data_IF_617089917095
#
_entry.id   IF_617089917095
#
_cell.length_a   1.000
_cell.length_b   1.000
_cell.length_c   1.000
_cell.angle_alpha   90.00
_cell.angle_beta   90.00
_cell.angle_gamma   90.00
#
_symmetry.space_group_name_H-M   'P 1'
#
loop_
_entity.id
_entity.type
_entity.pdbx_description
1 polymer ?
#
# COMPACT_ATOMS: atom_id res chain seq x y z
N UNK A 1 -2.57 14.66 21.96
CA UNK A 1 -2.46 16.26 21.48
C UNK A 1 -3.08 15.96 20.21
N UNK A 2 -4.64 16.78 20.06
CA UNK A 2 -4.52 17.45 18.66
C UNK A 2 -3.90 18.58 17.96
N UNK A 3 -3.24 18.98 17.32
CA UNK A 3 -2.80 19.45 16.81
C UNK A 3 -3.78 20.17 15.91
N UNK A 4 -3.75 21.66 15.28
CA UNK A 4 -4.79 22.24 14.85
C UNK A 4 -3.61 23.12 13.49
N UNK A 5 -3.74 22.41 12.49
CA UNK A 5 -3.48 22.86 11.24
C UNK A 5 -3.68 23.86 10.68
N UNK A 6 -2.47 24.90 10.38
CA UNK A 6 -2.35 25.91 9.13
C UNK A 6 -2.41 25.71 8.38
N UNK A 7 -2.70 24.73 7.67
CA UNK A 7 -2.96 24.22 6.19
C UNK A 7 -3.64 24.82 5.40
N UNK A 8 -3.25 26.24 4.37
CA UNK A 8 -4.21 26.65 3.40
C UNK A 8 -4.07 26.24 1.98
N UNK A 9 -4.73 25.78 1.10
CA UNK A 9 -4.51 25.32 0.11
C UNK A 9 -4.58 25.91 -0.94
N UNK A 10 -3.85 26.27 -1.98
CA UNK A 10 -3.84 26.85 -3.05
C UNK A 10 -5.27 26.77 -3.95
N UNK A 11 -5.54 28.34 -4.13
CA UNK A 11 -6.53 29.24 -4.30
C UNK A 11 -7.16 28.13 -5.66
N UNK A 12 -6.79 27.83 -6.59
CA UNK A 12 -7.11 26.98 -7.28
C UNK A 12 -7.67 25.30 -7.10
N UNK A 13 -7.31 25.08 -5.59
CA UNK A 13 -7.45 23.50 -5.51
C UNK A 13 -7.93 23.56 -4.35
N UNK A 14 -9.27 24.32 -4.02
CA UNK A 14 -9.99 24.89 -2.68
C UNK A 14 -11.11 23.63 -2.40
N UNK A 15 -11.66 22.73 -2.99
CA UNK A 15 -11.79 21.53 -2.94
C UNK A 15 -10.89 19.86 -2.38
N UNK A 16 -11.24 19.04 -1.71
CA UNK A 16 -10.75 17.86 -1.46
C UNK A 16 -10.39 17.14 -2.77
N UNK A 17 -11.41 17.28 -3.86
CA UNK A 17 -11.80 16.51 -4.64
C UNK A 17 -10.45 16.89 -6.23
N UNK A 18 -10.64 17.79 -6.06
CA UNK A 18 -9.55 19.11 -6.74
C UNK A 18 -7.94 18.35 -5.99
N UNK A 19 -8.01 18.77 -4.64
CA UNK A 19 -6.78 18.23 -4.24
C UNK A 19 -6.12 16.81 -4.68
N UNK A 20 -7.22 15.87 -4.81
CA UNK A 20 -6.95 14.37 -4.49
C UNK A 20 -6.63 14.13 -6.51
N UNK A 21 -7.18 14.95 -7.14
CA UNK A 21 -6.93 14.32 -8.73
C UNK A 21 -5.64 15.15 -9.02
N UNK A 22 -5.38 16.45 -8.99
CA UNK A 22 -4.23 17.34 -9.43
C UNK A 22 -3.15 16.42 -9.16
N UNK A 23 -2.93 16.23 -8.07
CA UNK A 23 -1.40 15.09 -7.87
C UNK A 23 -1.57 13.67 -8.34
N UNK A 24 -3.26 12.89 -8.35
CA UNK A 24 -3.00 11.94 -8.82
C UNK A 24 -3.00 12.13 -10.71
N UNK A 25 -2.89 12.64 -11.32
CA UNK A 25 -3.24 13.05 -12.60
C UNK A 25 -2.17 13.59 -13.62
N UNK A 26 -1.45 14.75 -12.82
CA UNK A 26 -1.29 15.81 -13.17
C UNK A 26 0.40 15.89 -12.71
N UNK A 27 1.11 15.50 -11.71
CA UNK A 27 2.37 15.28 -11.43
C UNK A 27 2.54 14.15 -11.36
N UNK A 28 3.63 14.39 -12.38
CA UNK A 28 4.47 13.40 -12.72
C UNK A 28 6.18 13.66 -12.37
N UNK A 29 6.55 12.53 -11.20
CA UNK A 29 7.73 12.17 -10.81
C UNK A 29 8.52 11.34 -12.10
N UNK A 30 9.78 11.94 -11.89
CA UNK A 30 10.65 10.61 -12.44
C UNK A 30 10.77 9.54 -11.15
N UNK A 31 10.80 8.62 -11.82
CA UNK A 31 11.12 7.38 -11.38
C UNK A 31 13.13 7.60 -10.80
N UNK A 32 13.55 7.92 -9.79
CA UNK A 32 14.53 8.06 -9.21
C UNK A 32 15.64 6.65 -9.85
N UNK A 33 16.81 7.30 -10.37
CA UNK A 33 17.57 6.64 -11.37
C UNK A 33 18.04 5.24 -10.44
N UNK A 34 18.45 5.91 -8.94
CA UNK A 34 18.58 5.19 -8.21
C UNK A 34 17.84 4.18 -7.04
N UNK A 35 16.14 3.91 -8.13
CA UNK A 35 15.61 2.90 -7.02
C UNK A 35 16.13 1.34 -7.13
N UNK A 36 16.56 0.98 -6.28
CA UNK A 36 16.59 -0.53 -6.58
C UNK A 36 15.86 -1.49 -5.60
N UNK A 37 15.29 -2.06 -6.97
CA UNK A 37 14.41 -3.52 -6.31
C UNK A 37 15.17 -4.81 -5.70
N UNK A 38 14.61 -5.35 -4.44
CA UNK A 38 15.28 -6.04 -4.13
C UNK A 38 13.69 -7.37 -3.73
N UNK A 39 13.49 -8.57 -4.25
CA UNK A 39 12.92 -9.53 -4.42
C UNK A 39 13.15 -10.28 -2.47
N UNK A 40 12.09 -10.33 -1.31
CA UNK A 40 12.19 -11.08 -0.59
C UNK A 40 10.98 -12.27 -0.40
N UNK A 41 12.17 -13.51 -0.14
CA UNK A 41 11.08 -14.93 -0.23
C UNK A 41 10.51 -14.55 1.29
N UNK A 42 9.06 -14.70 1.08
CA UNK A 42 8.30 -14.55 2.24
C UNK A 42 7.74 -15.89 2.71
N UNK A 43 7.57 -16.18 4.19
CA UNK A 43 7.71 -17.13 4.90
C UNK A 43 6.79 -18.47 4.03
N UNK A 44 5.49 -17.91 3.82
CA UNK A 44 4.65 -19.13 2.42
C UNK A 44 5.23 -18.93 1.57
N UNK A 45 6.35 -19.27 1.14
CA UNK A 45 7.33 -19.42 -0.21
C UNK A 45 6.63 -18.85 -1.20
N UNK A 46 5.92 -17.81 -0.81
CA UNK A 46 5.72 -16.64 -2.14
C UNK A 46 6.96 -15.53 -2.26
N UNK A 47 5.89 -14.36 -2.85
CA UNK A 47 7.50 -13.37 -2.66
C UNK A 47 6.72 -11.49 -2.00
N UNK A 48 7.84 -10.91 -1.38
CA UNK A 48 6.84 -9.86 -1.46
C UNK A 48 8.34 -8.48 -2.05
N UNK A 49 8.02 -7.42 -2.90
CA UNK A 49 9.24 -6.92 -3.64
C UNK A 49 8.92 -5.82 -2.89
N UNK A 50 10.25 -5.00 -2.58
CA UNK A 50 10.59 -3.86 -2.29
C UNK A 50 11.36 -2.96 -3.12
N UNK A 51 11.65 -1.62 -2.80
CA UNK A 51 11.39 -0.68 -3.41
C UNK A 51 12.83 0.47 -3.10
N UNK A 52 13.53 0.26 -2.51
CA UNK A 52 15.13 0.61 -2.25
C UNK A 52 15.66 2.40 -2.83
N UNK A 53 15.34 2.91 -2.02
CA UNK A 53 15.75 4.56 -2.28
C UNK A 53 16.92 5.42 -1.02
N UNK A 54 17.89 5.69 -2.02
CA UNK A 54 18.95 6.84 -0.73
C UNK A 54 19.92 5.70 -0.25
N UNK A 55 21.12 6.41 0.37
CA UNK A 55 22.35 5.70 0.66
C UNK A 55 22.29 4.95 2.20
N UNK A 56 23.25 3.98 1.57
CA UNK A 56 23.62 3.35 3.06
C UNK A 56 23.84 3.42 4.38
N UNK A 57 23.40 2.94 5.65
CA UNK A 57 23.67 4.11 6.93
C UNK A 57 22.97 4.77 7.08
N UNK A 58 21.90 5.29 6.46
CA UNK A 58 21.11 6.38 6.40
C UNK A 58 19.27 6.07 7.91
N UNK A 59 19.18 6.90 8.71
CA UNK A 59 17.87 6.26 9.10
C UNK A 59 16.99 5.83 8.05
N UNK A 60 16.35 5.01 8.21
CA UNK A 60 15.30 4.49 7.55
C UNK A 60 13.72 4.51 7.48
N UNK A 61 12.76 4.80 6.63
CA UNK A 61 11.32 4.81 6.25
C UNK A 61 10.82 4.09 5.32
N UNK A 62 10.38 3.04 6.31
CA UNK A 62 9.40 1.78 5.30
C UNK A 62 8.50 2.74 5.25
N UNK A 63 7.70 2.87 4.01
CA UNK A 63 6.31 3.34 3.04
C UNK A 63 5.54 1.85 2.41
N UNK A 64 4.05 2.41 3.15
CA UNK A 64 3.39 1.89 2.79
C UNK A 64 1.97 2.32 1.93
N UNK A 65 1.96 1.85 0.55
CA UNK A 65 0.75 2.57 -0.20
C UNK A 65 -0.08 2.51 0.16
N UNK A 66 -1.26 3.01 -0.48
CA UNK A 66 -2.44 2.48 -0.74
C UNK A 66 -3.25 1.16 -1.37
N UNK A 67 -4.40 1.34 -1.49
CA UNK A 67 -5.39 0.30 -2.54
C UNK A 67 -4.84 0.61 -3.38
N UNK A 68 -4.48 -0.44 -4.43
CA UNK A 68 -4.26 -0.75 -5.94
C UNK A 68 -3.50 0.48 -6.27
N UNK A 69 -2.47 0.75 -5.19
CA UNK A 69 -1.14 1.86 -5.53
C UNK A 69 -0.14 0.37 -5.36
N UNK A 70 1.43 1.18 -5.69
CA UNK A 70 2.81 0.64 -5.57
C UNK A 70 3.20 1.91 -5.10
N UNK A 71 5.07 0.97 -5.12
CA UNK A 71 6.04 1.93 -4.77
C UNK A 71 6.29 3.34 -6.10
N UNK A 72 5.49 3.45 -7.57
CA UNK A 72 5.55 4.27 -7.97
C UNK A 72 4.20 5.15 -8.26
N UNK A 73 3.88 4.93 -7.00
CA UNK A 73 2.89 6.19 -7.02
C UNK A 73 3.19 7.67 -6.73
N UNK A 74 2.55 8.54 -7.37
CA UNK A 74 3.75 10.34 -7.35
C UNK A 74 3.65 10.42 -6.04
N UNK A 75 2.41 10.03 -4.96
CA UNK A 75 2.68 10.35 -3.86
C UNK A 75 3.93 9.26 -2.62
N UNK A 76 4.37 8.32 -3.24
CA UNK A 76 5.30 7.32 -2.87
C UNK A 76 6.82 8.21 -3.44
N UNK A 77 6.78 8.13 -4.43
CA UNK A 77 7.79 8.75 -5.10
C UNK A 77 8.40 10.01 -5.01
N UNK A 78 7.52 10.73 -4.67
CA UNK A 78 7.34 12.14 -3.91
C UNK A 78 7.75 12.33 -2.44
N UNK A 79 7.93 11.33 -1.53
CA UNK A 79 7.91 11.10 -0.22
C UNK A 79 9.29 11.01 -0.46
N UNK A 80 9.51 9.78 -0.43
CA UNK A 80 10.87 9.19 -1.36
C UNK A 80 12.21 9.91 -1.84
N UNK A 81 11.59 11.25 -3.02
CA UNK A 81 12.58 12.19 -2.44
C UNK A 81 12.74 13.13 -1.63
N UNK A 82 11.65 13.88 -1.40
CA UNK A 82 11.78 14.26 -0.07
C UNK A 82 12.46 13.74 1.11
N UNK A 83 12.54 12.63 1.53
CA UNK A 83 13.20 11.89 2.38
C UNK A 83 14.49 11.78 2.29
N UNK A 84 15.07 11.54 0.86
CA UNK A 84 16.18 11.31 0.38
C UNK A 84 17.02 13.05 0.90
N UNK A 85 15.94 14.08 0.00
CA UNK A 85 16.96 15.19 0.15
C UNK A 85 17.23 15.81 1.79
N UNK A 86 16.37 15.09 2.77
CA UNK A 86 16.79 15.26 4.15
C UNK A 86 17.23 14.27 4.75
N UNK A 87 18.69 13.30 4.19
CA UNK A 87 19.30 12.78 4.28
C UNK A 87 18.81 11.73 5.53
N UNK A 88 17.63 11.03 4.78
CA UNK A 88 16.72 9.79 5.24
C UNK A 88 16.93 8.83 4.07
N UNK A 89 17.07 7.39 3.92
CA UNK A 89 16.88 6.51 3.03
C UNK A 89 15.28 5.74 3.44
N UNK A 90 15.05 5.91 2.40
CA UNK A 90 13.63 4.70 2.21
C UNK A 90 13.18 3.33 1.58
N UNK A 91 12.60 3.21 2.01
CA UNK A 91 11.82 1.35 1.25
C UNK A 91 10.77 1.22 1.21
N UNK A 92 9.97 1.24 0.03
CA UNK A 92 8.51 0.96 -0.17
C UNK A 92 8.28 -0.23 -0.46
N UNK A 93 7.24 -1.07 0.64
CA UNK A 93 7.05 -2.15 0.29
C UNK A 93 6.08 -1.89 -0.43
N UNK A 94 6.42 -3.04 -1.82
CA UNK A 94 4.85 -3.30 -2.93
C UNK A 94 4.58 -4.18 -2.22
N UNK A 95 2.80 -4.21 -1.56
CA UNK A 95 2.11 -5.16 -1.29
C UNK A 95 1.91 -6.34 -2.13
N UNK A 96 1.31 -7.25 -1.83
CA UNK A 96 1.83 -8.44 -3.05
C UNK A 96 0.84 -8.01 -4.45
N UNK A 97 1.36 -8.13 -5.48
CA UNK A 97 0.73 -8.43 -6.91
C UNK A 97 0.84 -6.74 -6.98
N UNK A 98 1.03 -5.96 -6.43
CA UNK A 98 1.51 -4.47 -6.61
C UNK A 98 2.84 -4.08 -7.47
N UNK A 99 3.43 -5.27 -7.27
CA UNK A 99 5.34 -4.56 -7.85
C UNK A 99 5.37 -4.61 -9.53
N UNK A 100 4.24 -4.87 -10.08
CA UNK A 100 4.29 -5.29 -11.50
C UNK A 100 4.00 -6.44 -11.73
N UNK A 101 4.44 -7.60 -10.93
CA UNK A 101 4.06 -8.57 -11.37
C UNK A 101 3.36 -9.38 -10.49
N UNK A 102 2.41 -10.80 -11.14
CA UNK A 102 1.77 -11.14 -9.78
C UNK A 102 2.27 -11.99 -9.08
N UNK A 103 2.03 -12.34 -8.04
CA UNK A 103 2.57 -13.30 -6.59
C UNK A 103 1.77 -14.46 -7.11
N UNK A 104 2.74 -15.69 -6.66
CA UNK A 104 3.22 -17.27 -7.60
C UNK A 104 1.60 -17.69 -6.57
N UNK A 105 0.51 -17.22 -5.01
CA UNK A 105 -0.24 -17.37 -4.47
C UNK A 105 -1.36 -17.02 -4.63
N UNK A 106 -2.36 -17.48 -4.50
CA UNK A 106 -3.87 -17.33 -4.45
C UNK A 106 -4.13 -15.39 -3.38
N UNK A 107 -3.17 -15.82 -2.30
CA UNK A 107 -3.15 -14.97 -0.96
C UNK A 107 -2.56 -13.39 -1.98
N UNK A 108 -3.39 -12.39 -1.70
CA UNK A 108 -3.22 -11.27 -1.71
C UNK A 108 -3.59 -10.16 -0.93
N UNK A 109 -3.16 -8.67 -0.55
CA UNK A 109 -3.44 -7.82 0.56
C UNK A 109 -4.55 -7.27 1.33
N UNK A 110 -4.82 -6.87 2.57
CA UNK A 110 -6.23 -6.36 2.41
C UNK A 110 -5.63 -5.37 3.75
N UNK A 111 -6.97 -4.53 4.35
CA UNK A 111 -6.67 -3.94 5.28
C UNK A 111 -5.54 -4.08 6.51
N UNK A 112 -5.90 -5.39 6.79
CA UNK A 112 -5.36 -6.10 7.93
C UNK A 112 -4.56 -7.32 7.94
N UNK A 113 -4.04 -7.03 6.59
CA UNK A 113 -2.81 -7.86 6.40
C UNK A 113 -1.47 -7.09 6.55
N UNK A 114 -1.38 -7.84 8.41
CA UNK A 114 0.36 -7.17 9.02
C UNK A 114 1.33 -8.21 8.86
N UNK A 115 1.57 -9.18 7.82
CA UNK A 115 2.42 -10.63 8.53
C UNK A 115 3.71 -9.98 7.47
N UNK A 116 3.02 -9.11 6.18
CA UNK A 116 4.21 -8.93 4.94
C UNK A 116 4.85 -7.35 5.69
N UNK A 117 4.39 -6.40 6.66
CA UNK A 117 4.85 -5.86 6.90
C UNK A 117 5.75 -5.78 8.09
N UNK A 118 5.38 -7.29 9.18
CA UNK A 118 6.10 -7.43 10.22
C UNK A 118 7.38 -8.28 9.62
N UNK A 119 7.14 -9.02 8.59
CA UNK A 119 8.37 -10.15 7.86
C UNK A 119 9.34 -8.94 7.69
N UNK A 120 8.90 -8.02 6.82
CA UNK A 120 9.85 -6.97 5.98
C UNK A 120 10.58 -6.28 7.32
N UNK A 121 9.55 -5.64 8.30
CA UNK A 121 10.22 -5.31 9.81
C UNK A 121 11.17 -6.15 10.13
N UNK A 122 10.95 -7.18 10.29
CA UNK A 122 11.48 -8.14 10.93
C UNK A 122 13.18 -8.52 10.16
N UNK A 123 12.98 -8.30 9.12
CA UNK A 123 14.56 -8.59 7.95
C UNK A 123 15.25 -7.95 8.00
N UNK A 124 14.94 -6.57 7.87
CA UNK A 124 15.61 -5.38 8.26
C UNK A 124 16.46 -5.17 9.49
N UNK A 125 15.57 -5.37 10.41
CA UNK A 125 16.35 -5.46 11.60
C UNK A 125 17.22 -6.23 12.20
N UNK A 126 17.14 -7.75 11.56
CA UNK A 126 18.15 -8.64 11.45
C UNK A 126 19.21 -7.95 10.87
N UNK A 127 18.48 -7.35 9.70
CA UNK A 127 20.69 -7.27 8.76
C UNK A 127 20.65 -6.03 9.08
N UNK A 128 20.43 -5.47 10.04
CA UNK A 128 20.53 -3.68 10.52
C UNK A 128 19.98 -3.15 12.06
N UNK A 129 20.72 -4.12 12.93
CA UNK A 129 20.09 -4.07 14.38
C UNK A 129 20.12 -2.60 15.13
N UNK A 130 20.81 -2.04 14.50
CA UNK A 130 20.78 -0.53 15.14
C UNK A 130 20.28 0.44 14.39
N UNK A 131 19.95 0.23 12.91
CA UNK A 131 19.63 1.68 12.36
C UNK A 131 17.94 1.85 12.99
N UNK A 132 17.84 3.33 12.98
CA UNK A 132 16.64 3.98 13.26
C UNK A 132 15.70 3.94 12.21
N UNK A 133 14.45 3.87 12.26
CA UNK A 133 13.63 3.03 11.51
C UNK A 133 12.51 4.22 12.21
N UNK A 134 11.38 3.95 11.07
CA UNK A 134 9.90 4.86 10.90
C UNK A 134 9.31 4.02 9.63
N UNK A 135 8.05 3.99 9.98
CA UNK A 135 6.78 3.81 9.38
C UNK A 135 6.03 4.98 8.73
N UNK A 136 5.86 5.12 7.63
CA UNK A 136 4.74 5.52 6.79
C UNK A 136 3.68 5.04 6.26
N UNK A 137 2.21 4.80 6.34
CA UNK A 137 0.88 4.35 5.76
C UNK A 137 0.00 4.83 5.28
N UNK A 138 -0.27 4.88 4.01
CA UNK A 138 -0.83 5.82 3.67
C UNK A 138 -2.47 5.13 3.35
N UNK A 139 -3.33 5.68 3.48
CA UNK A 139 -4.98 4.89 3.40
C UNK A 139 -5.06 3.66 3.93
N UNK A 140 -5.28 2.47 3.33
CA UNK A 140 -5.21 0.74 3.43
C UNK A 140 -3.98 0.92 3.93
N UNK A 141 -2.88 1.48 3.43
CA UNK A 141 -1.03 1.18 4.21
C UNK A 141 -1.42 1.58 5.75
N UNK A 142 -2.16 3.00 5.55
CA UNK A 142 -2.06 3.39 7.18
C UNK A 142 -2.72 2.56 7.89
N UNK A 143 -3.92 1.31 7.82
CA UNK A 143 -4.87 0.70 8.24
C UNK A 143 -3.86 -0.49 8.81
N UNK A 144 -3.01 -1.27 7.38
CA UNK A 144 -1.70 -2.14 8.09
C UNK A 144 -1.13 -1.58 9.15
N UNK A 145 -0.47 -0.37 8.87
CA UNK A 145 0.20 0.17 10.17
C UNK A 145 -0.45 0.45 11.48
N UNK A 146 -1.86 0.71 11.24
CA UNK A 146 -1.86 0.94 13.10
C UNK A 146 -2.68 -0.65 13.27
N UNK A 147 -2.52 -1.47 12.81
CA UNK A 147 -3.68 -2.55 12.91
C UNK A 147 -2.06 -3.26 13.88
N UNK A 148 -0.48 -2.87 12.24
CA UNK A 148 0.24 -4.06 13.30
C UNK A 148 1.15 -3.34 14.60
N UNK A 149 1.09 -1.81 14.31
CA UNK A 149 1.18 -1.53 15.69
C UNK A 149 0.67 -2.13 17.22
N UNK A 150 -0.82 -1.93 16.97
CA UNK A 150 -1.69 -2.57 17.76
C UNK A 150 -1.07 -3.81 18.43
N UNK A 151 -0.67 -4.53 17.32
CA UNK A 151 -0.58 -6.31 17.43
C UNK A 151 1.23 -6.07 18.21
N UNK A 152 1.64 -5.89 17.73
CA UNK A 152 3.57 -5.63 17.98
C UNK A 152 3.58 -4.93 19.80
N UNK A 153 2.63 -3.72 19.60
CA UNK A 153 2.76 -3.18 20.99
C UNK A 153 4.34 -2.79 21.49
N UNK A 154 4.82 -3.13 22.42
CA UNK A 154 6.07 -2.65 23.15
C UNK A 154 7.28 -3.60 22.24
N UNK A 155 7.12 -4.58 21.40
CA UNK A 155 8.18 -5.11 21.17
C UNK A 155 8.93 -4.68 19.07
N UNK A 156 8.43 -3.44 19.61
CA UNK A 156 8.74 -2.68 17.84
C UNK A 156 10.03 -1.79 18.72
N UNK A 157 10.98 -1.98 18.25
CA UNK A 157 11.97 -0.91 17.93
C UNK A 157 11.64 0.28 16.98
N UNK A 158 11.04 1.02 17.09
CA UNK A 158 10.77 2.37 16.01
C UNK A 158 10.85 3.85 16.90
N UNK A 159 11.47 4.33 16.26
CA UNK A 159 11.48 5.95 16.20
C UNK A 159 9.97 6.30 16.15
N UNK A 160 9.43 6.01 14.89
CA UNK A 160 8.40 7.32 14.85
C UNK A 160 7.04 6.16 13.77
N UNK A 161 6.18 6.73 13.98
CA UNK A 161 5.04 5.77 12.95
C UNK A 161 3.98 7.28 12.38
N UNK A 162 3.34 7.34 11.08
CA UNK A 162 2.86 7.96 10.58
C UNK A 162 1.78 7.68 10.01
N UNK A 163 0.27 7.77 10.02
CA UNK A 163 -0.52 7.07 9.39
C UNK A 163 -1.52 8.38 8.82
N UNK A 164 -1.48 8.22 7.61
CA UNK A 164 -1.74 9.13 6.67
C UNK A 164 -3.63 8.88 5.90
N UNK A 165 -4.24 9.64 6.31
CA UNK A 165 -5.54 9.55 5.48
C UNK A 165 -6.54 8.15 5.62
N UNK A 166 -6.06 7.61 6.86
CA UNK A 166 -6.09 6.18 7.33
C UNK A 166 -7.92 6.20 7.59
N UNK A 167 -8.78 5.14 6.54
CA UNK A 167 -9.88 4.82 7.13
C UNK A 167 -10.18 3.99 7.99
N UNK A 168 -10.74 4.66 9.26
CA UNK A 168 -10.54 3.91 10.56
C UNK A 168 -12.14 3.52 10.68
N UNK A 169 -12.91 3.98 10.28
CA UNK A 169 -14.67 3.11 9.92
C UNK A 169 -14.92 2.65 8.88
N UNK A 170 -14.07 1.97 8.50
CA UNK A 170 -14.36 1.58 6.79
C UNK A 170 -16.07 1.22 6.34
N UNK A 171 -16.30 0.89 7.27
CA UNK A 171 -18.16 0.80 6.79
C UNK A 171 -18.63 2.02 6.26
N UNK A 172 -18.67 3.15 7.28
CA UNK A 172 -18.77 4.01 7.27
C UNK A 172 -18.33 4.56 5.36
N UNK A 173 -17.24 5.01 5.69
CA UNK A 173 -15.83 5.40 4.16
C UNK A 173 -16.37 4.58 3.25
N UNK A 174 -17.10 3.04 3.14
CA UNK A 174 -17.49 2.23 1.84
C UNK A 174 -18.97 2.72 1.41
N UNK A 175 -19.88 3.00 2.30
CA UNK A 175 -20.94 3.99 2.54
C UNK A 175 -21.02 5.19 1.84
N UNK A 176 -19.60 6.53 2.14
CA UNK A 176 -19.43 7.32 1.71
C UNK A 176 -19.27 7.10 -0.06
N UNK A 177 -18.71 6.04 -0.08
CA UNK A 177 -18.08 5.93 -1.53
C UNK A 177 -19.32 5.45 -2.39
N UNK A 178 -19.89 5.28 -2.09
CA UNK A 178 -21.27 5.13 -2.54
C UNK A 178 -22.76 6.44 -2.80
N UNK A 179 -22.03 7.38 -2.31
CA UNK A 179 -22.37 8.81 -2.54
C UNK A 179 -21.96 9.98 -3.62
N UNK A 180 -22.95 10.33 -4.36
CA UNK A 180 -22.07 11.64 -5.00
C UNK A 180 -21.40 11.41 -5.63
N UNK A 181 -20.33 12.17 -6.02
CA UNK A 181 -19.22 12.08 -7.02
C UNK A 181 -18.17 10.99 -6.39
N UNK A 182 -18.27 10.84 -5.15
CA UNK A 182 -17.57 9.45 -4.39
C UNK A 182 -17.48 8.52 -5.72
N UNK A 183 -18.40 7.91 -6.18
CA UNK A 183 -18.60 7.14 -7.25
C UNK A 183 -17.45 7.11 -8.29
N UNK A 184 -16.97 8.08 -8.56
CA UNK A 184 -16.11 7.91 -9.94
C UNK A 184 -14.60 7.26 -8.80
N UNK A 185 -14.21 7.52 -7.68
CA UNK A 185 -13.59 7.27 -7.13
C UNK A 185 -13.31 5.75 -6.78
N UNK A 186 -14.67 5.31 -6.22
CA UNK A 186 -15.23 3.72 -6.03
C UNK A 186 -14.87 3.31 -7.67
N UNK A 187 -15.52 3.70 -8.20
CA UNK A 187 -14.97 2.92 -9.92
C UNK A 187 -13.65 2.58 -10.40
N UNK A 188 -12.91 3.50 -10.08
CA UNK A 188 -11.24 3.35 -10.49
C UNK A 188 -10.85 2.18 -9.39
N UNK A 189 -11.03 2.27 -8.42
CA UNK A 189 -10.54 1.37 -7.09
C UNK A 189 -10.67 0.28 -7.35
N UNK A 190 -12.17 -0.06 -8.14
CA UNK A 190 -12.59 -1.21 -8.48
C UNK A 190 -12.24 -1.99 -9.63
N UNK A 191 -12.03 -1.10 -10.32
CA UNK A 191 -11.15 -1.45 -11.51
C UNK A 191 -9.97 -1.90 -11.72
N UNK A 192 -9.52 -1.56 -10.60
CA UNK A 192 -7.67 -2.02 -10.16
C UNK A 192 -7.51 -2.67 -9.45
N UNK A 193 -8.56 -3.25 -8.95
CA UNK A 193 -9.01 -4.47 -8.82
C UNK A 193 -9.76 -5.60 -9.26
N UNK A 194 -10.09 -5.70 -9.81
CA UNK A 194 -10.82 -6.53 -11.03
C UNK A 194 -9.62 -6.88 -12.12
N UNK A 195 -8.88 -5.39 -12.32
CA UNK A 195 -7.65 -5.93 -13.28
C UNK A 195 -6.21 -6.61 -12.72
N UNK A 196 -6.13 -6.22 -11.35
CA UNK A 196 -5.38 -7.01 -10.41
C UNK A 196 -5.68 -8.91 -10.14
N UNK A 197 -7.01 -9.19 -10.20
CA UNK A 197 -7.38 -10.37 -9.71
C UNK A 197 -7.39 -11.05 -11.37
N UNK A 198 -7.90 -10.75 -12.55
CA UNK A 198 -7.54 -11.00 -13.87
C UNK A 198 -6.15 -11.72 -14.38
N UNK A 199 -5.42 -10.41 -13.80
CA UNK A 199 -3.49 -10.84 -14.12
C UNK A 199 -3.20 -11.88 -13.31
N UNK A 200 -3.40 -12.32 -12.32
CA UNK A 200 -3.33 -12.71 -11.38
C UNK A 200 -3.75 -14.26 -11.65
N UNK A 201 -5.25 -14.23 -11.76
CA UNK A 201 -5.87 -15.72 -12.28
C UNK A 201 -4.91 -16.42 -13.19
N UNK A 202 -4.73 -15.69 -14.26
CA UNK A 202 -4.09 -16.05 -15.43
C UNK A 202 -2.50 -16.08 -15.19
N UNK A 203 -2.09 -15.89 -14.19
CA UNK A 203 -0.37 -16.20 -14.08
C UNK A 203 -0.66 -17.49 -13.44
N UNK A 204 -1.44 -17.71 -12.22
CA UNK A 204 -1.54 -18.57 -11.39
C UNK A 204 -1.72 -19.80 -12.99
N UNK A 205 -2.44 -19.61 -13.48
CA UNK A 205 -2.99 -20.94 -14.97
C UNK A 205 -2.05 -21.06 -15.64
N UNK A 206 -0.77 -19.92 -15.96
CA UNK A 206 -0.36 -20.29 -16.53
C UNK A 206 1.02 -21.08 -16.32
N UNK A 207 1.70 -20.99 -14.63
CA UNK A 207 2.28 -21.29 -13.83
C UNK A 207 2.07 -22.79 -13.53
N UNK A 208 1.09 -23.42 -13.91
CA UNK A 208 0.45 -24.89 -13.56
C UNK A 208 -0.12 -24.94 -11.91
N UNK A 209 -0.57 -23.92 -11.41
CA UNK A 209 -0.90 -23.56 -10.36
C UNK A 209 -2.37 -23.85 -10.04
N UNK A 210 -3.02 -24.97 -10.40
CA UNK A 210 -4.67 -25.04 -10.30
C UNK A 210 -5.23 -24.71 -9.42
N UNK A 211 -4.43 -25.27 -8.14
CA UNK A 211 -5.15 -24.99 -7.00
C UNK A 211 -5.12 -23.45 -6.59
N UNK A 212 -3.92 -22.62 -6.66
CA UNK A 212 -4.41 -21.25 -6.23
C UNK A 212 -5.22 -20.55 -7.25
N UNK A 213 -5.33 -20.89 -8.35
CA UNK A 213 -6.13 -20.13 -9.77
C UNK A 213 -7.58 -20.66 -9.07
N UNK A 214 -7.53 -22.01 -8.86
CA UNK A 214 -9.71 -22.26 -8.01
C UNK A 214 -10.19 -21.23 -6.88
N UNK A 215 -9.22 -21.16 -6.21
CA UNK A 215 -9.50 -20.34 -5.24
C UNK A 215 -9.06 -18.60 -5.36
N UNK A 216 -9.20 -18.04 -6.31
CA UNK A 216 -9.14 -16.79 -7.47
C UNK A 216 -10.26 -17.15 -8.15
N UNK A 217 -11.05 -18.16 -8.76
CA UNK A 217 -11.93 -18.52 -9.38
C UNK A 217 -13.25 -18.47 -8.50
N UNK A 218 -13.60 -19.09 -7.85
CA UNK A 218 -14.68 -19.00 -6.47
C UNK A 218 -14.14 -17.38 -5.65
N UNK A 219 -13.36 -16.31 -5.88
CA UNK A 219 -12.85 -15.45 -5.23
C UNK A 219 -14.23 -14.45 -6.30
N UNK A 220 -13.41 -14.60 -7.59
CA UNK A 220 -13.59 -13.43 -8.30
C UNK A 220 -14.94 -13.46 -9.29
N UNK A 221 -15.34 -14.95 -9.21
CA UNK A 221 -17.05 -15.52 -9.47
C UNK A 221 -17.86 -14.72 -8.89
N UNK A 222 -17.58 -14.88 -7.05
CA UNK A 222 -18.13 -14.09 -5.91
C UNK A 222 -18.27 -12.88 -6.32
N UNK A 223 -17.12 -12.13 -6.94
CA UNK A 223 -16.56 -10.26 -6.73
C UNK A 223 -17.03 -10.35 -8.32
N UNK A 224 -17.47 -10.79 -9.34
CA UNK A 224 -18.39 -10.44 -10.75
C UNK A 224 -19.88 -11.03 -10.34
N UNK A 225 -20.66 -11.18 -9.44
CA UNK A 225 -21.94 -11.76 -9.26
C UNK A 225 -22.32 -11.05 -8.00
N UNK A 226 -21.64 -10.46 -6.83
CA UNK A 226 -22.28 -9.49 -5.87
C UNK A 226 -22.36 -8.03 -6.14
N UNK A 227 -23.08 -7.11 -5.84
CA UNK A 227 -23.35 -5.97 -5.91
C UNK A 227 -21.64 -5.44 -4.71
N UNK A 228 -20.90 -4.27 -5.71
CA UNK A 228 -19.55 -3.55 -5.49
C UNK A 228 -19.56 -3.83 -4.03
N UNK A 229 -20.71 -3.40 -3.16
CA UNK A 229 -20.58 -2.44 -1.95
C UNK A 229 -19.85 -4.39 -0.62
N UNK A 230 -20.35 -5.70 -1.44
CA UNK A 230 -19.90 -6.62 -0.71
C UNK A 230 -18.37 -7.17 -0.88
N UNK A 231 -17.89 -6.51 -1.87
CA UNK A 231 -16.45 -6.66 -2.19
C UNK A 231 -15.66 -5.81 -1.15
N UNK A 232 -15.66 -4.48 -1.06
CA UNK A 232 -15.24 -3.68 -0.14
C UNK A 232 -15.11 -3.70 1.50
N UNK A 233 -16.36 -4.35 1.43
CA UNK A 233 -16.70 -5.10 3.07
C UNK A 233 -15.74 -6.28 3.47
N UNK A 234 -15.19 -7.05 2.37
CA UNK A 234 -14.21 -8.16 2.74
C UNK A 234 -13.00 -8.14 2.38
N UNK A 235 -12.83 -6.63 2.04
CA UNK A 235 -11.31 -6.02 1.55
C UNK A 235 -10.95 -4.88 2.63
N UNK A 236 -12.10 -4.81 3.65
CA UNK A 236 -11.70 -3.74 4.82
C UNK A 236 -12.25 -4.47 5.98
#
# INVERSE_FOLDING_TARGET
>A
MLIQSNFKPAWWLSNAHMQTFYPALLRKLAVPLNLERERLITPDKDFIDIDWYGEKDKPLVILLHGLTGSSKSSYILGLQHFLFNNGLRSVALNFRGCSGEPNDLARGYHSGDTDDLNFLYQTIRQREPNTSMAVIGFSIGGNVLLKWLGEQGTKLSLNAAVAISVPLVLAGCATKLDNGFSKNYRHNLIQGLIYYIQRKHAHLEKIGAEKEASIISHTGTFLLKKKLISILKKLF
#
